data_IF_365217526130
#
_entry.id   IF_365217526130
#
_cell.length_a   1.000
_cell.length_b   1.000
_cell.length_c   1.000
_cell.angle_alpha   90.00
_cell.angle_beta   90.00
_cell.angle_gamma   90.00
#
_symmetry.space_group_name_H-M   'P 1'
#
loop_
_entity.id
_entity.type
_entity.pdbx_description
1 polymer ?
#
# COMPACT_ATOMS: atom_id res chain seq x y z
N UNK A 1 33.41 -31.07 -60.13
CA UNK A 1 33.18 -31.41 -58.41
C UNK A 1 32.43 -30.37 -57.61
N UNK A 2 31.05 -31.05 -57.55
CA UNK A 2 30.02 -30.36 -56.94
C UNK A 2 30.35 -30.36 -55.39
N UNK A 3 30.06 -29.79 -54.68
CA UNK A 3 30.20 -29.84 -53.36
C UNK A 3 28.78 -29.82 -52.59
N UNK A 4 27.90 -30.81 -52.05
CA UNK A 4 26.98 -30.23 -51.52
C UNK A 4 26.62 -29.73 -50.40
N UNK A 5 26.46 -28.80 -49.88
CA UNK A 5 25.53 -28.33 -48.94
C UNK A 5 24.65 -28.71 -48.28
N UNK A 6 24.72 -29.91 -46.51
CA UNK A 6 23.68 -30.32 -46.25
C UNK A 6 23.24 -29.16 -45.21
N UNK A 7 22.50 -28.88 -45.29
CA UNK A 7 21.47 -28.09 -44.01
C UNK A 7 20.73 -28.76 -43.08
N UNK A 8 21.29 -29.26 -42.22
CA UNK A 8 20.18 -29.92 -40.81
C UNK A 8 19.45 -28.78 -40.17
N UNK A 9 17.92 -28.42 -40.15
CA UNK A 9 17.23 -28.28 -39.56
C UNK A 9 17.18 -28.70 -38.32
N UNK A 10 17.35 -28.09 -37.12
CA UNK A 10 16.61 -28.58 -35.80
C UNK A 10 15.58 -27.57 -35.68
N UNK A 11 14.75 -28.59 -35.56
CA UNK A 11 13.53 -28.16 -34.93
C UNK A 11 13.06 -28.23 -33.35
N UNK A 12 12.90 -26.93 -33.11
CA UNK A 12 12.16 -26.94 -31.14
C UNK A 12 10.98 -26.98 -31.25
N UNK A 13 11.05 -28.24 -31.04
CA UNK A 13 8.89 -28.16 -30.80
C UNK A 13 9.40 -27.50 -28.78
N UNK A 14 8.56 -26.08 -29.05
CA UNK A 14 8.01 -25.46 -27.90
C UNK A 14 6.97 -26.77 -27.42
N UNK A 15 7.09 -27.09 -26.10
CA UNK A 15 6.05 -27.61 -25.53
C UNK A 15 5.32 -26.76 -24.63
N UNK A 16 4.35 -26.24 -24.84
CA UNK A 16 3.17 -25.13 -24.33
C UNK A 16 2.69 -26.27 -23.14
N UNK A 17 2.72 -25.73 -22.15
CA UNK A 17 2.38 -26.79 -20.95
C UNK A 17 1.29 -25.80 -20.61
N UNK A 18 -0.28 -25.77 -20.76
CA UNK A 18 -0.96 -25.61 -20.13
C UNK A 18 -0.83 -25.70 -19.04
N UNK A 19 -0.70 -24.45 -17.85
CA UNK A 19 -1.06 -24.12 -16.75
C UNK A 19 -2.31 -24.36 -16.62
N UNK A 20 -3.36 -25.11 -16.06
CA UNK A 20 -4.99 -25.42 -15.65
C UNK A 20 -4.70 -23.90 -14.64
N UNK A 21 -5.44 -23.09 -14.85
CA UNK A 21 -5.52 -22.01 -13.76
C UNK A 21 -6.57 -22.57 -12.87
N UNK A 22 -6.14 -22.71 -12.11
CA UNK A 22 -6.79 -23.14 -10.57
C UNK A 22 -7.64 -21.91 -10.56
N UNK A 23 -8.79 -22.46 -10.18
CA UNK A 23 -10.15 -21.45 -9.59
C UNK A 23 -9.84 -20.80 -9.14
N UNK A 24 -10.11 -19.71 -8.11
CA UNK A 24 -10.20 -18.65 -7.03
C UNK A 24 -10.80 -19.33 -6.26
N UNK A 25 -10.13 -19.74 -5.28
CA UNK A 25 -11.17 -20.48 -3.85
C UNK A 25 -11.01 -19.45 -3.26
N UNK A 26 -12.91 -19.11 -3.04
CA UNK A 26 -13.29 -18.16 -1.92
C UNK A 26 -12.47 -18.45 -0.82
N UNK A 27 -12.35 -17.91 -0.24
CA UNK A 27 -11.61 -17.98 0.81
C UNK A 27 -12.77 -18.46 1.97
N UNK A 28 -12.95 -19.22 2.87
CA UNK A 28 -13.82 -19.93 3.51
C UNK A 28 -14.03 -19.07 4.82
N UNK A 29 -14.97 -17.83 4.58
CA UNK A 29 -14.84 -16.99 5.85
C UNK A 29 -14.78 -17.79 7.00
N UNK A 30 -14.31 -17.23 7.81
CA UNK A 30 -14.67 -17.20 9.54
C UNK A 30 -16.21 -17.55 9.83
N UNK A 31 -16.73 -18.46 10.49
CA UNK A 31 -17.90 -18.14 10.61
C UNK A 31 -18.63 -16.74 11.69
N UNK A 32 -17.05 -16.56 12.56
CA UNK A 32 -16.90 -15.17 13.59
C UNK A 32 -16.72 -13.96 12.45
N UNK A 33 -16.34 -13.93 11.55
CA UNK A 33 -15.62 -13.03 10.65
C UNK A 33 -17.27 -11.71 10.69
N UNK A 34 -17.47 -10.56 10.63
CA UNK A 34 -18.56 -9.82 10.55
C UNK A 34 -18.63 -9.18 9.05
N UNK A 35 -19.06 -8.44 8.60
CA UNK A 35 -19.10 -8.43 6.76
C UNK A 35 -17.95 -7.20 6.42
N UNK A 36 -17.75 -6.47 7.43
CA UNK A 36 -16.68 -5.75 6.69
C UNK A 36 -15.03 -6.16 6.76
N UNK A 37 -14.98 -6.95 7.77
CA UNK A 37 -13.56 -7.85 7.87
C UNK A 37 -13.62 -9.04 6.59
N UNK A 38 -14.61 -9.81 6.06
CA UNK A 38 -15.42 -10.31 4.98
C UNK A 38 -14.95 -9.75 3.53
N UNK A 39 -15.21 -8.32 3.44
CA UNK A 39 -15.14 -7.44 2.36
C UNK A 39 -13.90 -6.81 1.96
N UNK A 40 -13.14 -6.28 3.05
CA UNK A 40 -11.90 -6.06 3.83
C UNK A 40 -11.05 -7.35 2.90
N UNK A 41 -11.04 -8.44 3.33
CA UNK A 41 -10.10 -9.51 2.65
C UNK A 41 -10.46 -9.99 1.47
N UNK A 42 -11.56 -9.33 0.96
CA UNK A 42 -12.15 -9.58 -0.92
C UNK A 42 -11.26 -8.52 -1.53
N UNK A 43 -11.27 -7.20 -0.64
CA UNK A 43 -10.62 -5.98 -1.11
C UNK A 43 -8.82 -6.45 -1.56
N UNK A 44 -8.09 -6.68 -0.58
CA UNK A 44 -6.75 -7.72 -0.24
C UNK A 44 -6.49 -8.70 -1.72
N UNK A 45 -7.34 -9.74 -1.46
CA UNK A 45 -7.85 -10.65 -2.62
C UNK A 45 -7.43 -10.16 -3.84
N UNK A 46 -8.13 -8.97 -4.46
CA UNK A 46 -8.59 -8.50 -5.34
C UNK A 46 -7.57 -7.62 -5.94
N UNK A 47 -6.35 -6.79 -4.98
CA UNK A 47 -5.58 -6.26 -5.16
C UNK A 47 -4.37 -7.11 -5.13
N UNK A 48 -4.20 -8.31 -4.70
CA UNK A 48 -2.91 -9.21 -5.04
C UNK A 48 -3.31 -10.32 -6.44
N UNK A 49 -4.54 -10.21 -6.74
CA UNK A 49 -4.61 -11.21 -8.06
C UNK A 49 -4.69 -9.97 -9.14
N UNK A 50 -4.96 -9.05 -9.04
CA UNK A 50 -4.19 -7.97 -9.98
C UNK A 50 -2.98 -8.00 -9.81
N UNK A 51 -2.26 -8.36 -8.94
CA UNK A 51 -0.70 -7.66 -9.15
C UNK A 51 -0.33 -6.16 -8.91
N UNK A 52 -1.76 -5.50 -8.66
CA UNK A 52 -1.73 -3.78 -8.03
C UNK A 52 -0.55 -2.97 -7.41
N UNK A 53 0.07 -2.49 -8.17
CA UNK A 53 1.11 -1.88 -7.82
C UNK A 53 0.91 -0.94 -6.75
N UNK A 54 1.77 -0.76 -5.77
CA UNK A 54 1.76 -0.14 -4.33
C UNK A 54 0.97 1.18 -4.34
N UNK A 55 1.23 2.20 -4.83
CA UNK A 55 0.89 3.71 -5.01
C UNK A 55 -0.96 3.21 -5.65
N UNK A 56 -1.30 2.50 -6.55
CA UNK A 56 -2.65 2.72 -6.98
C UNK A 56 -3.52 1.62 -5.81
N UNK A 57 -2.77 0.98 -5.01
CA UNK A 57 -3.30 -0.22 -4.14
C UNK A 57 -3.77 0.70 -2.63
N UNK A 58 -3.19 1.89 -2.68
CA UNK A 58 -3.03 2.79 -1.47
C UNK A 58 -4.23 3.42 -2.09
N UNK A 59 -4.42 3.92 -3.06
CA UNK A 59 -5.71 4.65 -3.41
C UNK A 59 -7.20 4.11 -3.29
N UNK A 60 -6.71 2.50 -3.54
CA UNK A 60 -7.86 1.98 -3.88
C UNK A 60 -8.33 1.46 -2.45
N UNK A 61 -7.53 1.04 -1.50
CA UNK A 61 -7.85 0.67 -0.24
C UNK A 61 -9.02 2.04 0.26
N UNK A 62 -8.10 3.16 0.35
CA UNK A 62 -8.79 4.16 0.49
C UNK A 62 -10.66 4.67 0.02
N UNK A 63 -10.27 4.36 -1.21
CA UNK A 63 -11.88 4.24 -1.99
C UNK A 63 -12.96 3.10 -1.59
N UNK A 64 -12.29 2.03 -1.32
CA UNK A 64 -13.55 0.50 -0.59
C UNK A 64 -13.83 1.21 1.03
N UNK A 65 -12.97 1.51 1.65
CA UNK A 65 -13.07 1.44 3.05
C UNK A 65 -13.41 2.93 3.09
N UNK A 66 -13.64 3.89 2.68
CA UNK A 66 -14.30 5.54 2.49
C UNK A 66 -15.62 4.83 2.32
N UNK A 67 -16.36 4.03 0.90
CA UNK A 67 -17.61 3.52 0.66
C UNK A 67 -18.10 3.00 1.67
N UNK A 68 -17.51 1.98 2.45
CA UNK A 68 -18.22 1.04 3.19
C UNK A 68 -18.48 1.78 5.12
N UNK A 69 -17.39 2.65 4.81
CA UNK A 69 -17.71 3.29 6.29
C UNK A 69 -19.22 4.69 6.19
N UNK A 70 -18.78 5.45 5.03
CA UNK A 70 -19.82 6.18 4.92
C UNK A 70 -21.22 5.53 4.60
N UNK A 71 -21.12 4.20 3.88
CA UNK A 71 -22.48 3.47 3.79
C UNK A 71 -23.25 3.05 5.13
N UNK A 72 -22.44 2.66 6.32
CA UNK A 72 -22.70 2.22 7.22
C UNK A 72 -22.99 3.51 8.18
N UNK A 73 -22.37 4.79 8.78
CA UNK A 73 -22.12 5.71 9.32
C UNK A 73 -23.41 6.61 8.58
N UNK A 74 -23.97 6.28 7.60
CA UNK A 74 -25.07 7.23 7.04
C UNK A 74 -26.37 6.45 7.82
N UNK A 75 -26.39 5.29 8.03
CA UNK A 75 -27.11 4.72 9.07
C UNK A 75 -27.52 4.85 10.34
N UNK A 76 -25.89 4.52 11.07
CA UNK A 76 -26.29 4.66 12.48
C UNK A 76 -25.65 6.14 12.83
N UNK A 77 -25.10 7.13 11.86
CA UNK A 77 -24.81 8.94 12.41
C UNK A 77 -24.08 9.34 13.59
N UNK A 78 -22.75 8.49 13.51
CA UNK A 78 -22.44 8.25 14.91
C UNK A 78 -20.96 9.00 15.01
N UNK A 79 -20.68 9.55 13.39
CA UNK A 79 -19.71 10.40 13.15
C UNK A 79 -19.93 11.13 11.88
N UNK A 80 -19.57 12.52 11.56
CA UNK A 80 -19.04 13.06 10.13
C UNK A 80 -18.68 12.19 9.34
N UNK A 81 -19.48 12.06 8.25
CA UNK A 81 -18.98 11.44 6.81
C UNK A 81 -17.46 12.08 6.61
N UNK A 82 -17.05 11.03 5.31
CA UNK A 82 -15.73 10.81 4.98
C UNK A 82 -15.94 12.27 3.32
N UNK A 83 -16.73 11.71 2.43
CA UNK A 83 -17.96 12.46 1.86
C UNK A 83 -19.25 12.76 0.99
N UNK A 84 -19.89 11.34 1.57
CA UNK A 84 -21.32 11.45 1.67
C UNK A 84 -22.52 11.67 2.61
N UNK A 85 -22.69 12.76 2.42
CA UNK A 85 -23.87 13.61 3.10
C UNK A 85 -25.28 13.36 3.90
N UNK A 86 -25.55 12.94 2.72
CA UNK A 86 -27.00 12.62 2.89
C UNK A 86 -27.05 10.88 4.26
N UNK A 87 -28.38 10.71 4.47
CA UNK A 87 -28.78 10.12 5.53
C UNK A 87 -29.18 8.81 4.60
N UNK A 88 -29.05 8.03 5.08
CA UNK A 88 -29.64 6.54 4.29
C UNK A 88 -30.94 6.43 4.55
N UNK A 89 -31.77 5.94 3.72
CA UNK A 89 -33.39 5.81 3.98
C UNK A 89 -33.54 5.02 5.73
N UNK A 90 -34.37 5.24 6.11
CA UNK A 90 -34.77 4.49 7.12
C UNK A 90 -35.09 3.33 7.37
N UNK A 91 -34.38 2.22 8.26
CA UNK A 91 -34.67 1.09 8.40
C UNK A 91 -33.70 0.72 7.19
N UNK A 92 -32.72 1.30 6.97
CA UNK A 92 -31.85 0.34 5.90
C UNK A 92 -31.06 -0.76 6.57
N UNK A 93 -30.90 -1.89 6.16
CA UNK A 93 -30.34 -2.93 6.38
C UNK A 93 -28.69 -2.43 6.71
N UNK A 94 -27.93 -2.82 8.09
CA UNK A 94 -26.48 -2.20 8.31
C UNK A 94 -25.17 -2.97 6.93
N UNK A 95 -25.61 -4.34 7.56
CA UNK A 95 -24.65 -5.13 6.93
C UNK A 95 -24.84 -5.21 5.18
N UNK A 96 -26.83 -5.12 4.58
CA UNK A 96 -26.16 -5.13 3.22
C UNK A 96 -26.15 -3.74 2.65
N UNK A 97 -25.79 -2.67 3.40
CA UNK A 97 -25.31 -1.55 3.01
C UNK A 97 -23.41 -1.43 2.75
N UNK A 98 -23.01 -1.89 3.98
CA UNK A 98 -21.36 -2.30 3.54
C UNK A 98 -21.64 -3.10 2.74
N UNK A 99 -22.24 -4.44 2.39
CA UNK A 99 -22.15 -5.20 1.26
C UNK A 99 -21.95 -4.65 -0.46
N UNK A 100 -22.90 -4.00 -0.09
CA UNK A 100 -23.22 -3.06 -1.52
C UNK A 100 -22.00 -1.99 -1.66
N UNK A 101 -22.05 -1.10 -0.78
CA UNK A 101 -20.83 -0.69 -0.78
C UNK A 101 -19.17 -1.44 -1.28
N UNK A 102 -18.88 -2.02 -0.95
CA UNK A 102 -17.86 -2.77 -1.20
C UNK A 102 -18.01 -3.60 -2.06
N UNK A 103 -19.11 -4.03 -2.71
CA UNK A 103 -19.05 -5.03 -4.10
C UNK A 103 -19.02 -3.81 -4.92
N UNK A 104 -19.81 -2.82 -5.02
CA UNK A 104 -20.01 -1.85 -6.28
C UNK A 104 -18.28 -1.04 -6.17
N UNK A 105 -17.74 -0.84 -5.78
CA UNK A 105 -16.00 -0.29 -5.16
C UNK A 105 -15.07 -1.17 -6.21
N UNK A 106 -15.47 -2.91 -5.46
CA UNK A 106 -14.83 -3.37 -6.00
C UNK A 106 -14.98 -4.09 -7.35
N UNK A 107 -16.20 -3.54 -7.96
CA UNK A 107 -16.55 -4.10 -9.85
C UNK A 107 -15.74 -3.02 -10.09
N UNK A 108 -16.01 -1.96 -9.84
CA UNK A 108 -15.78 -0.87 -10.79
C UNK A 108 -14.42 -0.77 -11.06
N UNK A 109 -13.51 -0.66 -9.41
CA UNK A 109 -12.11 -0.79 -9.78
C UNK A 109 -11.03 -2.04 -10.44
N UNK A 110 -12.17 -3.41 -10.17
CA UNK A 110 -11.16 -4.54 -11.08
C UNK A 110 -12.63 -5.35 -11.59
N UNK A 111 -13.10 -4.83 -12.74
CA UNK A 111 -14.24 -5.51 -14.17
C UNK A 111 -14.43 -6.64 -13.77
N UNK A 112 -12.91 -7.00 -14.44
CA UNK A 112 -12.15 -8.48 -14.61
C UNK A 112 -12.81 -9.46 -13.18
N UNK A 113 -12.46 -9.20 -12.29
CA UNK A 113 -12.87 -10.39 -11.57
C UNK A 113 -14.38 -10.10 -10.51
N UNK A 114 -14.97 -9.42 -11.74
CA UNK A 114 -16.70 -9.27 -11.12
C UNK A 114 -17.18 -10.96 -10.40
N UNK A 115 -16.76 -11.83 -11.37
CA UNK A 115 -17.79 -12.88 -11.18
C UNK A 115 -16.75 -13.23 -10.12
N UNK A 116 -15.96 -13.18 -8.96
CA UNK A 116 -15.32 -13.34 -7.87
C UNK A 116 -16.46 -12.85 -6.75
N UNK A 117 -16.51 -11.26 -7.33
CA UNK A 117 -17.27 -10.81 -6.26
C UNK A 117 -19.35 -10.59 -6.05
N UNK A 118 -19.96 -11.50 -7.26
CA UNK A 118 -20.76 -11.98 -7.59
C UNK A 118 -20.77 -13.40 -6.63
N UNK A 119 -19.79 -14.38 -6.39
CA UNK A 119 -20.59 -15.01 -5.23
C UNK A 119 -20.06 -14.34 -4.27
N UNK A 120 -19.16 -13.51 -3.98
CA UNK A 120 -19.11 -13.16 -2.35
C UNK A 120 -20.36 -12.92 -2.05
N UNK A 121 -21.05 -11.47 -2.91
CA UNK A 121 -22.24 -10.78 -2.47
C UNK A 121 -23.07 -11.99 -2.44
N UNK A 122 -22.85 -13.06 -3.35
CA UNK A 122 -24.29 -14.04 -2.78
C UNK A 122 -24.14 -14.67 -1.58
N UNK A 123 -22.86 -15.03 -1.09
CA UNK A 123 -23.15 -15.64 -0.08
C UNK A 123 -22.46 -14.43 1.29
N UNK A 124 -22.73 -13.53 1.02
CA UNK A 124 -22.91 -12.48 2.01
C UNK A 124 -23.89 -12.38 2.43
N UNK A 125 -25.24 -12.00 1.25
CA UNK A 125 -26.37 -11.69 1.45
C UNK A 125 -27.34 -13.10 2.00
N UNK A 126 -26.71 -14.50 1.77
CA UNK A 126 -27.36 -15.62 2.58
C UNK A 126 -27.45 -15.86 3.76
N UNK A 127 -26.18 -15.19 4.45
CA UNK A 127 -25.96 -14.93 5.68
C UNK A 127 -27.01 -14.30 6.03
N UNK A 128 -27.26 -12.70 5.91
CA UNK A 128 -28.08 -11.50 6.23
C UNK A 128 -29.46 -12.36 5.83
N UNK A 129 -30.23 -12.72 5.32
CA UNK A 129 -31.19 -13.14 4.89
C UNK A 129 -31.45 -14.25 5.93
N UNK A 130 -31.59 -15.09 6.70
CA UNK A 130 -31.60 -15.82 7.82
C UNK A 130 -31.86 -15.25 8.73
N UNK A 131 -32.34 -13.84 8.50
CA UNK A 131 -32.82 -12.84 9.74
C UNK A 131 -33.49 -11.55 9.46
N UNK A 132 -33.60 -11.21 8.38
CA UNK A 132 -33.48 -10.49 7.87
C UNK A 132 -35.02 -9.97 6.77
N UNK A 133 -35.35 -8.17 7.27
CA UNK A 133 -36.86 -7.99 6.48
C UNK A 133 -36.27 -7.92 4.80
N UNK A 134 -36.68 -8.51 3.98
CA UNK A 134 -36.17 -8.02 2.35
C UNK A 134 -36.23 -6.81 2.04
N UNK A 135 -37.47 -6.32 2.60
CA UNK A 135 -37.11 -4.31 2.53
C UNK A 135 -35.98 -3.81 2.98
N UNK A 136 -35.51 -4.26 4.16
CA UNK A 136 -34.67 -3.67 5.32
C UNK A 136 -33.45 -3.82 4.16
N UNK A 137 -33.28 -5.14 3.11
CA UNK A 137 -32.27 -5.28 2.55
C UNK A 137 -32.28 -4.98 1.63
N UNK A 138 -32.59 -4.52 0.84
CA UNK A 138 -32.94 -3.82 -0.14
C UNK A 138 -33.13 -2.63 -0.04
N UNK A 139 -33.47 -1.91 0.98
CA UNK A 139 -33.13 -0.39 0.74
C UNK A 139 -31.60 -0.09 1.44
N UNK A 140 -30.76 -1.08 2.23
CA UNK A 140 -29.42 -0.80 2.43
C UNK A 140 -28.72 -1.43 1.03
N UNK A 141 -28.81 -2.35 0.11
CA UNK A 141 -28.27 -2.12 -0.84
C UNK A 141 -28.00 -1.20 -2.00
N UNK A 142 -29.31 -0.62 -2.21
CA UNK A 142 -29.22 0.36 -2.63
C UNK A 142 -28.14 1.66 -1.85
N UNK A 143 -29.03 2.10 -0.62
CA UNK A 143 -28.24 3.03 -0.33
C UNK A 143 -26.21 2.67 -0.28
N UNK A 144 -26.05 1.53 -0.10
CA UNK A 144 -24.80 1.00 -0.04
C UNK A 144 -24.01 1.14 -1.82
N UNK A 145 -24.80 0.78 -2.55
CA UNK A 145 -24.59 1.33 -3.96
C UNK A 145 -24.39 2.95 -4.23
N UNK A 146 -25.39 3.38 -3.94
CA UNK A 146 -25.45 4.89 -4.17
C UNK A 146 -24.27 5.80 -3.40
N UNK A 147 -23.77 5.42 -1.84
CA UNK A 147 -22.57 6.05 -1.10
C UNK A 147 -21.28 5.19 -2.24
N UNK A 148 -21.20 3.89 -2.97
CA UNK A 148 -19.55 4.00 -3.75
C UNK A 148 -20.12 4.42 -4.55
N UNK A 149 -21.29 4.56 -5.25
CA UNK A 149 -21.01 5.68 -6.97
C UNK A 149 -20.58 6.84 -6.59
N UNK A 150 -20.74 7.44 -4.96
CA UNK A 150 -20.69 9.47 -4.87
C UNK A 150 -19.24 9.24 -4.74
N UNK A 151 -18.71 8.32 -4.32
CA UNK A 151 -17.20 8.41 -3.39
C UNK A 151 -16.33 7.69 -5.11
N UNK A 152 -16.98 6.54 -5.33
CA UNK A 152 -16.16 6.69 -7.29
C UNK A 152 -16.26 8.17 -8.13
N UNK A 153 -17.12 8.43 -8.02
CA UNK A 153 -17.46 10.31 -8.78
C UNK A 153 -16.36 10.92 -8.04
N UNK A 154 -16.75 11.31 -7.09
CA UNK A 154 -15.41 12.41 -6.35
C UNK A 154 -13.91 11.65 -6.71
N UNK A 155 -13.97 10.56 -6.53
CA UNK A 155 -12.24 10.60 -6.83
C UNK A 155 -11.85 10.11 -8.06
N UNK A 156 -12.99 10.03 -9.12
CA UNK A 156 -12.39 10.15 -10.91
C UNK A 156 -11.55 11.17 -11.19
N UNK A 157 -11.78 12.30 -10.65
CA UNK A 157 -11.07 13.79 -10.83
C UNK A 157 -9.75 13.94 -9.84
N UNK A 158 -9.48 12.85 -9.29
CA UNK A 158 -8.64 13.43 -7.91
C UNK A 158 -7.02 13.45 -8.79
N UNK A 159 -6.50 13.44 -10.12
CA UNK A 159 -5.62 13.06 -10.61
C UNK A 159 -4.88 11.88 -10.95
N UNK A 160 -5.40 10.55 -10.74
CA UNK A 160 -4.83 9.73 -10.97
C UNK A 160 -4.63 9.17 -12.74
N UNK A 161 -5.63 10.03 -13.33
CA UNK A 161 -5.46 9.82 -14.65
C UNK A 161 -4.66 11.07 -15.83
N UNK A 162 -3.99 12.20 -14.87
CA UNK A 162 -3.02 13.26 -15.31
C UNK A 162 -2.28 12.90 -15.87
N UNK A 163 -2.16 13.28 -17.34
CA UNK A 163 -1.25 13.60 -18.26
C UNK A 163 0.09 14.14 -17.86
N UNK A 164 1.41 14.01 -17.12
CA UNK A 164 2.06 14.62 -17.24
C UNK A 164 3.17 14.85 -18.32
N UNK A 165 4.00 16.08 -18.06
CA UNK A 165 4.65 16.76 -19.17
C UNK A 165 6.19 15.37 -19.38
N UNK A 166 7.03 15.22 -20.07
CA UNK A 166 8.05 14.30 -20.24
C UNK A 166 8.85 14.66 -18.99
N UNK A 167 9.41 13.78 -18.29
CA UNK A 167 10.97 13.84 -17.19
C UNK A 167 11.76 14.54 -17.52
N UNK A 168 12.25 15.24 -17.09
CA UNK A 168 13.51 15.64 -17.15
C UNK A 168 14.62 15.50 -16.18
N UNK A 169 15.94 14.64 -16.59
CA UNK A 169 16.99 14.25 -14.89
C UNK A 169 17.11 15.56 -15.27
N UNK A 170 17.79 15.70 -13.95
CA UNK A 170 18.63 16.61 -13.44
C UNK A 170 20.09 16.35 -13.79
N UNK A 171 20.88 15.29 -13.92
CA UNK A 171 21.89 15.03 -14.67
C UNK A 171 23.25 15.14 -13.78
N UNK A 172 22.69 15.82 -12.03
CA UNK A 172 23.88 16.12 -11.03
C UNK A 172 24.03 15.16 -10.32
N UNK A 173 25.33 14.72 -9.46
CA UNK A 173 25.91 13.79 -8.40
C UNK A 173 24.63 13.95 -7.61
N UNK A 174 23.76 13.12 -7.21
CA UNK A 174 22.69 13.20 -6.29
C UNK A 174 21.17 12.94 -7.04
N UNK A 175 21.16 13.56 -7.92
CA UNK A 175 19.92 13.37 -8.85
C UNK A 175 19.86 12.25 -9.26
N UNK A 176 18.29 11.42 -9.48
CA UNK A 176 17.77 10.46 -10.06
C UNK A 176 18.18 10.12 -11.19
N UNK A 177 18.60 8.70 -11.73
CA UNK A 177 18.77 8.29 -12.55
C UNK A 177 18.36 6.52 -12.80
N UNK A 178 18.02 6.45 -14.27
CA UNK A 178 17.71 4.90 -14.46
C UNK A 178 18.24 3.77 -14.08
N UNK A 179 17.78 3.33 -13.08
CA UNK A 179 18.03 2.07 -12.57
C UNK A 179 18.59 0.36 -13.02
N UNK A 180 19.46 -0.47 -13.07
CA UNK A 180 18.88 -1.88 -13.22
C UNK A 180 17.73 -2.74 -12.63
N UNK A 181 17.36 -3.63 -13.03
CA UNK A 181 18.09 -4.21 -14.66
C UNK A 181 17.53 -3.24 -15.73
N UNK A 182 16.64 -2.73 -15.73
CA UNK A 182 15.38 -1.84 -16.80
C UNK A 182 15.88 -0.98 -17.36
N UNK A 183 16.46 -0.18 -16.41
CA UNK A 183 16.99 0.98 -17.14
C UNK A 183 15.87 2.21 -17.86
N UNK A 184 14.48 2.11 -17.06
CA UNK A 184 13.58 2.58 -17.46
C UNK A 184 13.61 4.61 -17.42
N UNK A 185 13.36 5.08 -18.50
CA UNK A 185 14.06 6.45 -18.45
C UNK A 185 12.97 7.61 -17.85
N UNK A 186 11.96 7.07 -17.08
CA UNK A 186 11.15 8.08 -15.91
C UNK A 186 11.03 7.32 -14.86
N UNK A 187 10.26 8.18 -13.78
CA UNK A 187 10.56 7.77 -12.63
C UNK A 187 8.62 7.29 -12.68
N UNK A 188 8.18 5.90 -11.99
CA UNK A 188 6.85 5.18 -12.21
C UNK A 188 5.92 6.39 -11.10
N UNK A 189 4.81 6.28 -11.54
CA UNK A 189 3.74 6.69 -10.28
C UNK A 189 3.54 8.05 -10.45
N UNK A 190 4.41 9.09 -11.18
CA UNK A 190 4.61 10.36 -10.96
C UNK A 190 3.47 11.45 -10.84
N UNK A 191 1.96 10.92 -10.93
CA UNK A 191 1.31 11.64 -11.06
C UNK A 191 0.83 11.90 -9.74
N UNK A 192 0.83 10.93 -8.59
CA UNK A 192 0.67 10.72 -7.36
C UNK A 192 1.18 11.90 -6.67
N UNK A 193 1.86 12.74 -6.81
CA UNK A 193 2.90 14.16 -6.75
C UNK A 193 1.94 14.99 -6.63
N UNK A 194 1.03 15.01 -7.51
CA UNK A 194 -0.16 16.43 -7.44
C UNK A 194 -1.45 15.72 -7.18
N UNK A 195 -1.94 14.25 -6.79
CA UNK A 195 -3.23 14.19 -7.00
C UNK A 195 -3.90 15.05 -5.65
N UNK A 196 -5.29 14.99 -5.51
CA UNK A 196 -6.00 15.31 -4.82
C UNK A 196 -5.97 14.41 -3.60
N UNK A 197 -5.45 15.18 -2.07
CA UNK A 197 -5.57 14.31 -0.95
C UNK A 197 -7.09 14.16 -0.44
N UNK A 198 -6.88 13.01 0.35
CA UNK A 198 -8.09 12.53 1.15
C UNK A 198 -8.72 13.76 2.36
N UNK A 199 -7.48 14.03 3.18
CA UNK A 199 -7.50 14.57 4.88
C UNK A 199 -6.66 15.96 4.34
N UNK A 200 -5.39 15.81 3.91
CA UNK A 200 -4.51 16.67 3.83
C UNK A 200 -5.37 17.76 2.85
N UNK A 201 -4.82 19.18 3.40
CA UNK A 201 -5.02 20.30 2.65
C UNK A 201 -3.89 20.35 1.53
N UNK A 202 -3.11 19.64 1.10
CA UNK A 202 -2.26 19.57 0.03
C UNK A 202 -1.24 18.52 0.04
N UNK A 203 -0.53 18.12 -1.23
CA UNK A 203 0.39 16.85 -1.77
C UNK A 203 2.13 17.15 -0.72
N UNK A 204 2.08 18.64 -0.37
CA UNK A 204 3.17 19.30 0.49
C UNK A 204 2.55 19.55 2.08
N UNK A 205 2.05 19.25 2.41
CA UNK A 205 1.33 19.69 3.76
C UNK A 205 2.39 18.54 4.92
N UNK A 206 3.05 18.07 4.74
CA UNK A 206 4.09 17.34 5.59
C UNK A 206 5.39 16.91 4.46
N UNK A 207 5.84 18.14 3.89
CA UNK A 207 6.73 17.90 3.26
C UNK A 207 8.01 17.57 4.10
N UNK A 208 9.08 16.82 4.13
CA UNK A 208 10.17 16.35 4.69
C UNK A 208 11.31 17.19 4.94
N UNK A 209 12.23 17.63 5.77
CA UNK A 209 13.19 18.52 5.54
C UNK A 209 14.11 18.17 4.10
N UNK A 210 14.93 18.29 3.77
CA UNK A 210 15.36 18.18 2.45
C UNK A 210 16.71 16.68 3.08
N UNK A 211 17.10 15.98 1.94
CA UNK A 211 18.22 14.77 2.41
C UNK A 211 19.64 15.28 2.74
N UNK A 212 20.26 14.68 3.66
CA UNK A 212 21.75 15.18 3.90
C UNK A 212 22.52 15.37 2.51
N UNK A 213 23.13 16.60 2.47
CA UNK A 213 24.30 17.18 1.89
C UNK A 213 25.03 15.33 1.34
N UNK A 214 25.40 15.50 0.38
CA UNK A 214 26.25 14.16 -0.36
C UNK A 214 28.00 14.22 0.36
N UNK A 215 28.36 15.21 1.11
CA UNK A 215 29.67 15.29 1.87
C UNK A 215 29.61 15.04 3.41
N UNK A 216 28.17 14.93 4.00
CA UNK A 216 27.48 15.17 4.96
C UNK A 216 28.31 14.02 5.67
N UNK A 217 28.36 14.03 6.84
CA UNK A 217 28.55 13.06 7.78
C UNK A 217 27.42 11.55 7.99
N UNK A 218 26.27 12.36 8.49
CA UNK A 218 25.09 11.53 7.84
C UNK A 218 24.88 10.89 6.96
N UNK A 219 25.02 11.40 5.38
CA UNK A 219 25.17 10.54 4.20
C UNK A 219 26.44 9.51 4.24
N UNK A 220 27.24 9.95 4.53
CA UNK A 220 28.69 8.58 4.66
C UNK A 220 28.32 7.68 5.45
N UNK A 221 27.90 8.12 6.78
CA UNK A 221 27.53 6.97 7.56
C UNK A 221 26.48 6.03 7.02
N UNK A 222 25.13 6.69 6.07
CA UNK A 222 24.33 5.79 5.39
C UNK A 222 24.30 4.99 4.65
N UNK A 223 25.34 6.13 3.65
CA UNK A 223 26.43 5.36 2.46
C UNK A 223 26.92 4.04 2.93
N UNK A 224 27.80 3.84 3.30
CA UNK A 224 28.63 2.96 4.52
C UNK A 224 27.88 1.87 4.72
N UNK A 225 26.85 2.05 5.44
CA UNK A 225 25.89 1.00 6.41
C UNK A 225 25.35 0.21 5.03
N UNK A 226 24.46 1.09 3.84
CA UNK A 226 23.59 0.48 3.20
C UNK A 226 24.86 -0.73 2.07
N UNK A 227 25.66 0.24 1.58
CA UNK A 227 26.78 -0.42 1.03
C UNK A 227 27.20 -1.97 1.01
N UNK A 228 27.41 -2.13 2.94
CA UNK A 228 27.85 -2.83 3.33
C UNK A 228 26.72 -4.17 3.48
N UNK A 229 25.61 -3.57 3.74
CA UNK A 229 24.70 -4.83 4.27
C UNK A 229 23.49 -4.85 3.23
N UNK A 230 23.38 -4.15 2.41
CA UNK A 230 22.53 -3.93 1.21
C UNK A 230 22.51 -4.62 0.38
N UNK A 231 23.80 -4.83 0.28
CA UNK A 231 24.75 -5.39 -1.32
C UNK A 231 23.81 -7.29 -0.98
N UNK A 232 24.13 -7.63 -2.62
CA UNK A 232 23.30 -9.29 -2.86
C UNK A 232 24.11 -9.91 -2.48
N UNK A 233 25.55 -9.76 -2.10
CA UNK A 233 25.84 -10.93 -1.51
C UNK A 233 26.54 -10.11 -0.45
N UNK A 234 26.11 -9.83 0.73
CA UNK A 234 26.19 -9.21 1.81
C UNK A 234 26.88 -10.45 3.03
N UNK A 235 28.43 -10.36 3.04
CA UNK A 235 29.16 -10.80 4.01
C UNK A 235 28.57 -10.75 5.49
N UNK A 236 27.69 -9.54 5.98
CA UNK A 236 27.55 -8.82 7.04
C UNK A 236 26.01 -9.26 7.29
N UNK A 237 25.02 -9.27 6.29
CA UNK A 237 23.74 -9.15 6.78
C UNK A 237 23.37 -10.38 7.28
N UNK A 238 23.10 -11.06 8.19
CA UNK A 238 22.30 -12.20 8.84
C UNK A 238 21.35 -12.62 7.89
N UNK A 239 20.80 -14.02 8.18
CA UNK A 239 19.67 -14.76 7.69
C UNK A 239 18.40 -14.27 7.80
N UNK A 240 18.07 -13.87 9.20
CA UNK A 240 17.04 -12.80 9.94
C UNK A 240 16.62 -11.67 8.92
N UNK A 241 17.94 -10.70 8.77
CA UNK A 241 18.19 -9.62 7.85
C UNK A 241 18.16 -10.03 7.03
N UNK A 242 18.00 -11.07 5.93
CA UNK A 242 17.59 -11.28 4.65
C UNK A 242 16.61 -11.71 4.32
N UNK A 243 15.45 -12.51 5.05
CA UNK A 243 14.19 -12.90 5.23
C UNK A 243 13.41 -11.61 5.81
N UNK A 244 13.70 -10.63 6.63
CA UNK A 244 13.11 -9.10 6.79
C UNK A 244 13.02 -8.79 5.76
N UNK A 245 14.39 -8.79 4.64
CA UNK A 245 14.12 -7.70 3.65
C UNK A 245 13.28 -8.51 2.68
N UNK A 246 13.28 -9.60 2.21
CA UNK A 246 12.22 -10.21 1.42
C UNK A 246 11.12 -10.24 1.92
N UNK A 247 10.55 -10.52 3.32
CA UNK A 247 9.05 -10.48 3.52
C UNK A 247 8.84 -8.89 3.49
N UNK A 248 9.26 -8.06 3.81
CA UNK A 248 8.56 -6.60 3.73
C UNK A 248 8.58 -6.32 2.23
N UNK A 249 9.18 -6.88 1.02
CA UNK A 249 9.61 -6.41 -0.45
C UNK A 249 8.24 -7.50 -0.57
N UNK A 250 7.94 -8.66 -0.19
CA UNK A 250 7.24 -9.74 -0.94
C UNK A 250 5.69 -9.14 -1.22
N UNK A 251 5.14 -8.37 -0.27
CA UNK A 251 3.90 -7.81 -0.41
C UNK A 251 3.48 -6.31 -0.46
N UNK A 252 2.18 -5.95 -0.69
CA UNK A 252 1.74 -5.02 -0.54
C UNK A 252 1.26 -4.49 0.89
N UNK A 253 2.02 -3.14 1.20
CA UNK A 253 1.77 -2.12 2.45
C UNK A 253 0.52 -2.70 2.96
N UNK A 254 -0.39 -1.95 2.17
CA UNK A 254 -2.01 -2.14 2.08
C UNK A 254 -2.52 -3.36 2.68
N UNK A 255 -2.07 -4.57 2.24
CA UNK A 255 -2.46 -5.75 2.49
C UNK A 255 -2.47 -6.47 3.89
N UNK A 256 -0.79 -6.26 3.52
CA UNK A 256 -0.09 -6.68 5.26
C UNK A 256 -0.79 -6.03 6.09
N UNK A 257 -0.97 -4.44 6.37
CA UNK A 257 -2.10 -3.84 7.43
C UNK A 257 -3.29 -4.19 7.99
N UNK A 258 -4.16 -4.05 6.61
CA UNK A 258 -5.76 -4.31 6.41
C UNK A 258 -5.47 -5.88 7.18
N UNK A 259 -4.71 -6.85 6.99
CA UNK A 259 -4.66 -8.21 7.56
C UNK A 259 -4.40 -7.96 8.96
N UNK A 260 -3.48 -7.06 9.14
CA UNK A 260 -3.48 -7.12 11.08
C UNK A 260 -4.72 -6.54 11.90
N UNK A 261 -5.05 -5.01 10.73
CA UNK A 261 -6.14 -4.45 11.17
C UNK A 261 -7.65 -6.09 11.75
N UNK A 262 -7.92 -6.60 10.40
CA UNK A 262 -8.80 -7.64 10.36
C UNK A 262 -8.36 -8.49 11.78
N UNK A 263 -7.40 -9.43 12.02
CA UNK A 263 -6.62 -9.93 12.91
C UNK A 263 -6.87 -9.54 14.63
N UNK A 264 -6.89 -8.28 14.65
CA UNK A 264 -7.27 -7.94 15.67
C UNK A 264 -8.86 -7.27 15.89
N UNK A 265 -9.71 -7.50 15.03
CA UNK A 265 -11.05 -6.82 15.27
C UNK A 265 -11.79 -7.91 16.01
N UNK A 266 -11.46 -8.86 15.65
CA UNK A 266 -12.39 -9.93 16.81
C UNK A 266 -11.40 -9.81 18.16
N UNK A 267 -11.30 -10.55 18.63
CA UNK A 267 -10.52 -10.67 19.83
C UNK A 267 -10.24 -9.42 20.30
N UNK A 268 -10.69 -8.40 19.99
CA UNK A 268 -10.50 -7.40 21.08
C UNK A 268 -12.25 -6.76 20.59
N UNK A 269 -13.67 -7.39 20.52
CA UNK A 269 -14.52 -7.65 20.28
C UNK A 269 -15.01 -5.73 19.84
N UNK A 270 -14.49 -5.28 18.78
CA UNK A 270 -14.74 -3.83 18.31
C UNK A 270 -16.21 -4.11 17.57
N UNK A 271 -17.13 -3.33 17.37
CA UNK A 271 -18.11 -2.86 16.47
C UNK A 271 -17.78 -2.98 15.66
N UNK A 272 -19.08 -2.97 14.58
CA UNK A 272 -18.78 -3.08 13.01
C UNK A 272 -18.59 -1.91 12.66
N UNK A 273 -19.09 -0.92 13.10
CA UNK A 273 -18.55 0.99 12.89
C UNK A 273 -17.42 1.33 13.23
N UNK A 274 -16.97 0.34 14.02
CA UNK A 274 -15.67 1.19 14.89
C UNK A 274 -14.81 0.36 13.65
N UNK A 275 -15.12 -1.37 13.29
CA UNK A 275 -14.05 -1.77 12.66
C UNK A 275 -14.03 -0.98 10.52
N UNK A 276 -15.34 -0.58 10.69
CA UNK A 276 -15.56 0.34 9.38
C UNK A 276 -14.70 1.60 9.63
N UNK A 277 -14.65 2.73 10.66
CA UNK A 277 -14.20 3.85 10.77
C UNK A 277 -12.81 3.55 10.48
N UNK A 278 -11.94 2.18 11.40
CA UNK A 278 -10.37 1.92 11.79
C UNK A 278 -9.55 1.62 10.74
N UNK A 279 -10.60 1.34 9.59
CA UNK A 279 -9.94 0.81 8.20
C UNK A 279 -10.41 1.82 7.08
N UNK A 280 -10.95 2.53 7.25
CA UNK A 280 -11.73 3.81 6.45
C UNK A 280 -10.04 4.92 7.10
N UNK A 281 -9.97 5.30 8.26
CA UNK A 281 -9.31 6.01 8.55
C UNK A 281 -7.80 5.42 8.47
N UNK A 282 -7.46 4.15 8.70
CA UNK A 282 -6.03 4.00 8.10
C UNK A 282 -6.19 3.97 7.06
N UNK A 283 -6.77 3.49 5.68
CA UNK A 283 -6.64 3.03 4.34
C UNK A 283 -6.25 4.70 3.50
N UNK A 284 -7.09 5.82 4.78
CA UNK A 284 -6.95 7.40 4.15
C UNK A 284 -5.68 7.51 4.68
N UNK A 285 -5.31 7.11 5.45
CA UNK A 285 -3.50 7.88 6.27
C UNK A 285 -2.91 7.07 5.21
N UNK A 286 -2.61 5.75 4.43
CA UNK A 286 -2.08 5.31 3.82
C UNK A 286 -1.98 5.68 2.22
N UNK A 287 -3.28 6.15 2.11
CA UNK A 287 -3.18 7.04 0.44
C UNK A 287 -3.10 8.15 0.85
N UNK A 288 -2.98 9.26 1.65
CA UNK A 288 -2.28 10.07 2.06
C UNK A 288 -1.00 10.49 2.15
N UNK A 289 -0.27 9.15 2.94
CA UNK A 289 0.84 9.29 2.79
C UNK A 289 1.87 8.63 1.39
N UNK A 290 1.26 8.03 0.45
CA UNK A 290 1.63 7.82 -0.94
C UNK A 290 1.39 9.25 -1.49
N UNK A 291 0.30 9.99 -1.50
CA UNK A 291 0.72 11.68 -2.62
C UNK A 291 1.94 12.72 -1.63
N UNK A 292 1.73 12.16 -0.73
CA UNK A 292 2.98 13.44 0.54
C UNK A 292 4.44 12.78 -0.37
N UNK A 293 4.39 11.41 0.03
CA UNK A 293 5.59 10.80 -0.60
C UNK A 293 5.94 10.84 -2.15
N UNK A 294 5.54 11.09 -2.81
CA UNK A 294 5.30 10.96 -4.47
C UNK A 294 5.77 12.66 -4.46
N UNK A 295 5.06 13.25 -4.25
CA UNK A 295 5.27 14.91 -4.22
C UNK A 295 6.68 15.21 -3.60
N UNK A 296 7.39 14.89 -2.37
CA UNK A 296 8.43 14.74 -1.64
C UNK A 296 9.45 14.48 -3.00
N UNK A 297 9.35 13.04 -3.51
CA UNK A 297 10.08 12.38 -4.25
C UNK A 297 10.44 13.39 -5.31
N UNK A 298 9.31 13.76 -5.76
CA UNK A 298 9.66 14.91 -7.06
C UNK A 298 10.08 16.23 -6.78
N UNK A 299 10.22 16.72 -5.40
CA UNK A 299 10.42 17.52 -5.05
C UNK A 299 12.45 17.38 -4.68
N UNK A 300 12.86 16.74 -4.12
CA UNK A 300 13.99 16.37 -4.50
C UNK A 300 14.63 15.55 -4.97
N UNK A 301 14.00 14.70 -5.64
CA UNK A 301 14.80 13.67 -7.16
C UNK A 301 15.49 12.83 -6.60
N UNK A 302 16.35 12.68 -5.95
CA UNK A 302 17.49 11.75 -5.27
C UNK A 302 17.77 10.44 -5.90
N UNK A 303 18.72 10.51 -6.23
CA UNK A 303 19.25 8.61 -7.03
C UNK A 303 19.31 7.64 -6.21
N UNK A 304 19.38 6.52 -6.48
CA UNK A 304 19.23 5.09 -5.54
C UNK A 304 20.85 4.86 -5.00
N UNK A 305 20.82 4.00 -4.16
CA UNK A 305 21.67 3.67 -3.56
C UNK A 305 23.12 2.92 -4.46
N UNK A 306 21.96 2.19 -5.24
CA UNK A 306 22.73 1.45 -6.79
C UNK A 306 23.24 2.46 -7.66
N UNK A 307 22.84 3.61 -7.65
CA UNK A 307 23.63 4.64 -8.21
C UNK A 307 24.28 5.32 -7.81
N UNK A 308 24.25 5.90 -6.55
CA UNK A 308 25.25 6.22 -5.39
C UNK A 308 26.33 5.60 -5.71
N UNK A 309 26.27 4.21 -5.44
CA UNK A 309 27.60 3.31 -5.24
C UNK A 309 28.42 3.15 -6.01
N UNK A 310 27.89 2.84 -7.20
CA UNK A 310 28.31 2.59 -8.68
C UNK A 310 29.41 4.44 -9.06
N UNK A 311 28.58 5.47 -8.73
CA UNK A 311 28.66 6.67 -8.76
C UNK A 311 29.43 7.31 -7.67
N UNK A 312 29.81 7.16 -6.91
CA UNK A 312 30.64 7.67 -5.37
C UNK A 312 31.71 8.31 -6.25
N UNK A 313 32.51 8.11 -6.64
CA UNK A 313 33.60 9.11 -7.13
C UNK A 313 33.32 10.26 -7.62
N UNK A 314 32.05 10.85 -8.14
CA UNK A 314 31.47 12.16 -8.38
C UNK A 314 30.91 13.04 -7.52
N UNK A 315 30.52 11.85 -6.29
CA UNK A 315 29.57 13.03 -5.16
C UNK A 315 30.48 13.70 -4.33
N UNK A 316 31.63 14.09 -4.33
CA UNK A 316 32.57 15.37 -3.81
C UNK A 316 32.82 15.05 -2.37
N UNK A 317 32.43 13.33 -1.98
CA UNK A 317 32.58 13.24 -0.80
C UNK A 317 34.06 12.16 -0.53
N UNK A 318 34.80 12.12 -0.01
CA UNK A 318 36.27 11.48 0.32
C UNK A 318 35.59 9.93 1.04
N UNK A 319 35.03 10.01 2.06
CA UNK A 319 34.62 9.29 2.97
C UNK A 319 33.40 8.10 2.34
N UNK A 320 32.97 8.16 0.86
CA UNK A 320 32.20 7.23 0.35
C UNK A 320 33.07 6.70 -0.80
N UNK A 321 33.21 5.17 -0.83
CA UNK A 321 34.11 4.97 -2.09
C UNK A 321 32.80 4.27 -3.10
N UNK A 322 33.81 4.74 -4.27
CA UNK A 322 32.41 3.55 -5.88
C UNK A 322 32.58 2.49 -5.60
N UNK A 323 31.85 1.26 -6.36
CA UNK A 323 31.94 0.05 -6.48
C UNK A 323 30.71 -0.15 -7.38
N UNK A 324 31.61 -0.33 -8.46
CA UNK A 324 30.74 -0.31 -10.45
C UNK A 324 30.13 -1.89 -10.53
N UNK A 325 30.40 -2.51 -9.60
CA UNK A 325 29.34 -3.88 -9.29
C UNK A 325 28.12 -4.33 -8.86
N UNK A 326 28.84 -3.23 -7.78
CA UNK A 326 27.52 -3.07 -6.56
C UNK A 326 26.13 -3.53 -6.77
N UNK A 327 25.49 -4.62 -6.08
CA UNK A 327 23.53 -4.26 -6.42
C UNK A 327 23.17 -4.66 -5.71
N UNK A 328 21.76 -4.42 -5.05
CA UNK A 328 21.01 -4.83 -3.85
C UNK A 328 20.51 -6.12 -3.73
N UNK A 329 20.20 -6.55 -3.14
CA UNK A 329 19.80 -7.62 -2.41
C UNK A 329 18.16 -7.77 -3.24
N UNK A 330 17.86 -7.02 -3.07
CA UNK A 330 16.18 -7.00 -3.88
C UNK A 330 15.92 -5.33 -5.05
N UNK A 331 15.46 -5.79 -6.46
CA UNK A 331 15.67 -5.15 -7.23
C UNK A 331 15.02 -3.95 -6.73
N UNK A 332 15.95 -2.60 -7.39
CA UNK A 332 15.58 -1.23 -7.12
C UNK A 332 13.95 -0.87 -8.01
N UNK A 333 13.28 -0.33 -7.10
CA UNK A 333 11.88 0.09 -7.69
C UNK A 333 12.34 1.38 -8.20
N UNK A 334 11.15 1.50 -9.65
CA UNK A 334 11.37 2.80 -10.47
C UNK A 334 10.83 4.16 -10.19
N UNK A 335 11.65 4.79 -9.25
CA UNK A 335 11.16 6.02 -8.70
C UNK A 335 12.40 6.47 -7.86
N UNK A 336 12.17 7.76 -7.66
CA UNK A 336 13.58 8.39 -6.44
C UNK A 336 13.25 7.85 -5.42
N UNK A 337 14.61 7.94 -4.52
CA UNK A 337 14.94 7.27 -3.65
C UNK A 337 14.12 7.76 -2.25
N UNK A 338 14.72 9.25 -2.22
CA UNK A 338 14.18 10.06 -0.85
C UNK A 338 12.75 10.58 -1.08
N UNK A 339 11.75 10.67 0.58
CA UNK A 339 11.59 9.37 1.06
C UNK A 339 11.37 8.10 1.10
N UNK A 340 11.28 7.35 1.70
CA UNK A 340 11.52 6.01 1.68
C UNK A 340 9.32 5.30 1.74
N UNK A 341 8.93 5.25 0.70
CA UNK A 341 7.03 4.95 0.49
C UNK A 341 7.22 3.96 1.48
N UNK A 342 7.36 2.93 1.47
CA UNK A 342 7.08 2.16 2.02
C UNK A 342 7.17 2.12 3.91
N UNK A 343 8.21 2.70 4.11
CA UNK A 343 8.16 3.00 5.37
C UNK A 343 7.52 4.01 6.03
N UNK A 344 6.89 5.16 5.07
CA UNK A 344 5.84 6.22 5.12
C UNK A 344 4.51 5.57 5.20
N UNK A 345 3.86 4.58 4.45
CA UNK A 345 3.06 3.89 4.15
C UNK A 345 2.47 2.77 5.65
N UNK A 346 3.45 2.03 6.05
CA UNK A 346 3.23 1.46 6.53
C UNK A 346 3.44 2.19 8.10
N UNK A 347 4.16 2.94 8.52
CA UNK A 347 4.01 3.99 9.57
C UNK A 347 3.22 4.54 9.82
N UNK A 348 2.13 5.04 9.27
CA UNK A 348 0.83 5.77 8.99
C UNK A 348 0.17 4.99 9.26
N UNK A 349 0.04 3.53 8.73
CA UNK A 349 -1.22 2.54 9.00
C UNK A 349 -0.79 1.96 10.51
N UNK A 350 0.42 1.90 11.00
CA UNK A 350 1.04 1.62 12.17
C UNK A 350 0.25 2.36 13.55
N UNK A 351 0.84 3.80 13.06
CA UNK A 351 -0.03 4.80 13.96
C UNK A 351 -1.45 5.24 14.27
N UNK A 352 -2.21 4.77 12.73
CA UNK A 352 -3.56 4.68 13.13
C UNK A 352 -3.64 3.38 14.06
N UNK A 353 -3.50 2.36 13.82
CA UNK A 353 -3.96 1.18 14.85
C UNK A 353 -3.39 1.27 16.07
N UNK A 354 -2.25 2.15 16.22
CA UNK A 354 -1.69 2.30 17.22
C UNK A 354 -2.63 3.23 18.57
N UNK A 355 -3.02 4.39 17.45
CA UNK A 355 -4.18 5.63 18.16
C UNK A 355 -5.04 4.78 18.85
N UNK A 356 -5.79 3.43 17.74
CA UNK A 356 -6.93 2.82 18.24
C UNK A 356 -6.85 1.51 19.11
N UNK A 357 -5.56 1.03 19.39
CA UNK A 357 -5.45 -0.19 20.57
C UNK A 357 -4.79 0.29 21.78
N UNK A 358 -4.14 1.46 21.40
CA UNK A 358 -2.29 1.30 22.18
C UNK A 358 -1.54 0.90 21.09
N UNK A 359 -0.02 1.93 21.23
CA UNK A 359 1.14 0.89 21.00
C UNK A 359 1.39 -0.17 21.31
N UNK A 360 1.36 -0.47 22.51
CA UNK A 360 1.83 -1.61 23.16
C UNK A 360 0.79 -2.86 22.72
N UNK A 361 0.29 -2.82 21.32
CA UNK A 361 -0.37 -4.28 21.26
C UNK A 361 0.02 -5.19 20.57
N UNK A 362 0.14 -6.65 20.77
CA UNK A 362 0.70 -7.70 20.63
C UNK A 362 -0.05 -8.06 18.99
N UNK A 363 0.80 -8.25 18.38
CA UNK A 363 0.00 -8.77 16.65
C UNK A 363 1.03 -9.71 15.58
N UNK A 364 0.80 -10.14 15.19
CA UNK A 364 1.98 -10.83 13.87
C UNK A 364 1.07 -10.19 12.64
N UNK A 365 2.39 -10.44 11.83
CA UNK A 365 1.83 -10.40 10.33
C UNK A 365 2.67 -11.10 9.64
N UNK A 366 1.59 -11.28 8.72
CA UNK A 366 2.63 -12.63 7.31
C UNK A 366 2.45 -11.98 5.93
N UNK A 367 3.39 -12.57 5.18
CA UNK A 367 2.98 -11.75 3.91
C UNK A 367 3.27 -12.43 2.56
N UNK A 368 2.43 -12.46 2.13
CA UNK A 368 2.22 -13.33 0.73
C UNK A 368 3.22 -13.82 0.42
N UNK A 369 4.78 -13.44 -0.53
CA UNK A 369 5.44 -13.46 -0.79
C UNK A 369 6.23 -14.12 0.09
N UNK A 370 5.99 -14.35 0.90
CA UNK A 370 6.67 -15.52 1.98
C UNK A 370 5.69 -16.59 2.57
N UNK A 371 5.02 -16.99 1.91
CA UNK A 371 3.83 -18.17 2.62
C UNK A 371 4.41 -19.01 3.71
N UNK A 372 3.84 -18.92 4.86
CA UNK A 372 4.41 -19.98 5.93
C UNK A 372 5.30 -18.45 6.91
N UNK A 373 5.83 -17.75 6.58
CA UNK A 373 6.70 -17.11 7.29
C UNK A 373 5.63 -15.65 8.20
N UNK A 374 6.06 -15.74 9.61
CA UNK A 374 5.32 -14.60 10.16
C UNK A 374 6.18 -14.38 11.37
N UNK A 375 6.05 -12.89 11.47
CA UNK A 375 6.53 -11.68 12.01
C UNK A 375 5.95 -11.13 13.45
N UNK A 376 5.80 -11.99 14.10
CA UNK A 376 5.46 -11.51 15.64
C UNK A 376 6.10 -9.80 16.24
N UNK A 377 5.32 -8.94 16.56
CA UNK A 377 5.28 -7.73 17.16
C UNK A 377 4.76 -7.62 18.36
N UNK A 378 5.68 -6.57 19.95
CA UNK A 378 4.93 -6.52 20.77
C UNK A 378 4.16 -4.94 20.56
N UNK A 379 4.31 -3.90 19.52
CA UNK A 379 3.63 -2.81 19.22
C UNK A 379 4.16 -2.66 18.00
N UNK A 380 2.76 -1.67 17.70
CA UNK A 380 2.59 -1.23 16.54
C UNK A 380 3.90 0.07 15.93
N UNK A 381 4.92 0.68 16.96
CA UNK A 381 5.76 1.28 16.24
C UNK A 381 7.11 0.03 16.50
N UNK A 382 7.45 -0.87 16.79
CA UNK A 382 8.07 -1.91 16.28
C UNK A 382 8.09 -2.47 15.12
N UNK A 383 6.84 -2.85 14.74
CA UNK A 383 6.46 -3.49 13.46
C UNK A 383 7.30 -2.25 12.54
N UNK A 384 6.44 -1.03 12.39
CA UNK A 384 6.87 0.35 11.36
C UNK A 384 8.39 0.52 11.56
N UNK A 385 9.15 0.25 12.04
CA UNK A 385 10.75 0.45 12.48
C UNK A 385 11.52 -1.09 11.94
N UNK A 386 10.62 -1.91 11.75
CA UNK A 386 11.45 -3.08 11.15
C UNK A 386 10.92 -2.97 9.61
N UNK A 387 10.10 -2.30 9.11
CA UNK A 387 9.80 -2.09 7.54
C UNK A 387 11.04 -0.72 7.22
N UNK A 388 11.23 0.06 7.82
CA UNK A 388 12.67 1.05 7.64
C UNK A 388 13.86 0.40 7.76
N UNK A 389 13.95 -0.74 8.63
CA UNK A 389 15.15 -1.59 8.20
C UNK A 389 15.24 -2.55 7.20
N UNK A 390 14.20 -3.40 6.85
CA UNK A 390 13.90 -3.88 5.85
C UNK A 390 14.12 -3.06 4.45
N UNK A 391 14.23 -1.93 4.16
CA UNK A 391 14.65 -0.94 3.15
C UNK A 391 15.91 -1.03 3.09
N UNK A 392 16.74 -1.25 4.29
CA UNK A 392 17.93 -0.95 4.27
C UNK A 392 18.93 -1.90 4.20
N UNK A 393 18.72 -3.23 4.53
CA UNK A 393 18.55 -4.56 4.41
C UNK A 393 18.50 -5.37 3.02
N UNK A 394 17.44 -4.77 1.96
CA UNK A 394 17.04 -4.76 0.68
C UNK A 394 17.96 -4.13 -0.03
N UNK A 395 18.72 -3.08 0.23
CA UNK A 395 19.73 -2.31 0.00
C UNK A 395 19.14 -1.14 -1.62
N UNK A 396 17.87 -0.92 -1.02
CA UNK A 396 17.04 0.27 -1.44
C UNK A 396 16.84 1.70 -0.99
N UNK A 397 17.02 1.53 0.25
CA UNK A 397 16.49 2.59 0.65
C UNK A 397 17.92 3.30 1.51
N UNK A 398 17.99 3.94 1.52
CA UNK A 398 19.53 5.06 2.84
C UNK A 398 18.39 5.11 4.07
N UNK A 399 19.42 5.07 5.21
CA UNK A 399 18.61 4.90 6.67
C UNK A 399 17.94 6.44 7.00
N UNK A 400 18.31 7.41 6.80
CA UNK A 400 18.12 9.01 6.58
C UNK A 400 16.11 8.91 6.16
N UNK A 401 16.31 8.60 4.75
CA UNK A 401 15.00 8.45 4.15
C UNK A 401 14.02 7.14 4.99
N UNK A 402 14.45 6.28 5.34
CA UNK A 402 13.67 5.30 6.47
C UNK A 402 13.18 6.06 7.42
N UNK A 403 13.92 7.03 7.87
CA UNK A 403 13.75 8.03 9.28
C UNK A 403 12.68 9.15 8.99
N UNK A 404 13.20 9.37 7.97
CA UNK A 404 12.05 11.14 7.40
C UNK A 404 10.75 10.17 7.07
N UNK A 405 10.57 9.14 6.41
CA UNK A 405 9.15 8.62 6.10
C UNK A 405 8.83 8.33 7.26
N UNK A 406 9.42 7.56 8.48
CA UNK A 406 8.51 7.01 9.46
C UNK A 406 7.88 8.47 10.03
N UNK A 407 8.69 9.62 9.97
CA UNK A 407 8.24 10.75 10.76
C UNK A 407 6.67 10.83 10.07
N UNK A 408 7.01 11.09 8.74
CA UNK A 408 5.77 11.88 7.95
C UNK A 408 4.56 10.89 7.88
N UNK A 409 4.94 9.74 8.27
CA UNK A 409 3.75 8.47 8.79
C UNK A 409 2.88 8.87 9.58
N UNK A 410 3.67 8.78 10.52
CA UNK A 410 3.38 9.96 11.98
C UNK A 410 2.16 10.87 12.30
N UNK A 411 2.99 12.13 11.16
CA UNK A 411 1.92 13.39 11.40
C UNK A 411 0.71 12.91 10.49
N UNK A 412 1.01 12.13 9.70
CA UNK A 412 -0.28 12.04 8.49
C UNK A 412 -1.41 11.06 9.23
N UNK A 413 -1.42 10.63 10.19
CA UNK A 413 -1.68 9.38 10.72
C UNK A 413 -2.66 10.66 11.85
N UNK A 414 -1.60 11.60 12.62
CA UNK A 414 -2.13 12.10 13.77
C UNK A 414 -2.97 13.25 13.34
N UNK A 415 -2.74 13.54 11.91
CA UNK A 415 -3.92 14.74 11.16
C UNK A 415 -4.83 13.76 10.66
N UNK A 416 -4.75 12.63 10.19
CA UNK A 416 -6.45 11.88 9.61
C UNK A 416 -6.84 11.30 10.79
N UNK A 417 -6.39 11.34 12.06
CA UNK A 417 -6.70 11.12 13.27
C UNK A 417 -8.19 12.41 13.54
N UNK A 418 -7.26 13.50 13.94
CA UNK A 418 -7.99 14.85 14.24
C UNK A 418 -9.16 15.09 13.35
N UNK A 419 -9.35 14.58 11.93
CA UNK A 419 -9.86 15.41 10.58
C UNK A 419 -10.87 14.63 10.36
N UNK A 420 -10.74 13.28 10.27
CA UNK A 420 -11.31 12.00 9.49
C UNK A 420 -12.38 11.45 10.22
N UNK A 421 -13.80 11.24 10.04
CA UNK A 421 -14.67 10.43 10.93
C UNK A 421 -14.97 10.73 12.59
N UNK A 422 -14.48 12.12 12.24
CA UNK A 422 -14.57 12.80 13.99
C UNK A 422 -15.99 11.96 14.34
N UNK A 423 -16.04 11.57 15.88
CA UNK A 423 -17.41 11.87 16.60
C UNK A 423 -18.23 13.21 16.48
N UNK A 424 -19.85 12.75 16.30
CA UNK A 424 -20.73 13.83 16.02
C UNK A 424 -20.88 14.12 17.42
N UNK A 425 -20.91 15.43 18.10
CA UNK A 425 -21.39 15.64 19.39
C UNK A 425 -22.99 15.33 19.56
N UNK A 426 -24.06 14.52 20.49
CA UNK A 426 -24.76 14.10 20.84
C UNK A 426 -25.23 12.70 19.95
N UNK A 427 -24.44 11.78 19.15
CA UNK A 427 -24.67 10.55 19.14
C UNK A 427 -24.26 9.53 20.50
#
# INVERSE_FOLDING_TARGET
>A
MKRTLVLALIGIAALATFAASAAPSVAKADPKSDVVTVWNRTMVDALETAATPPPPAMRIGAIVQSSVFDALNGIERRYAPIHVQPAAPPGASRKAAVVAAAYEALVALFPAQKPTFDAQLAASLAQIGDGGNDQSVGRGLDWGKQVADEILAWRAGDGISAILPPYVPGGLPGDWAPTPPGFAPTPAFRQFANMTPWAMTSPSQFLPPAPPALTSPRYTQDFNEIKAIGRSTSAIRTPFQTETALFWAGDLPVAMWDRVADDLAGPNHITLIQSARLLARMNVAMADAVIAIWNAKNVYDTWRPVTAIQQAGTDGNPDTAPEASWLPLVVTPVHQEYPSGHAAVSNAAATTLALFYGDQTSYSVTSFGRPGVVHPFASFSSGAAQVGDARVFAGIHFRFACDAALGMGTEIAHHVDGTVALRVHGA
#
